data_IF_009410996500
#
_entry.id   IF_009410996500
#
_cell.length_a   1.000
_cell.length_b   1.000
_cell.length_c   1.000
_cell.angle_alpha   90.00
_cell.angle_beta   90.00
_cell.angle_gamma   90.00
#
_symmetry.space_group_name_H-M   'P 1'
#
loop_
_entity.id
_entity.type
_entity.pdbx_description
1 polymer ?
#
# COMPACT_ATOMS: atom_id res chain seq x y z
N UNK A 1 -9.37 -13.22 16.34
CA UNK A 1 -8.08 -13.00 16.95
C UNK A 1 -7.06 -12.52 15.96
N UNK A 2 -7.53 -11.19 14.79
CA UNK A 2 -6.55 -10.82 13.96
C UNK A 2 -5.96 -9.36 14.09
N UNK A 3 -6.19 -8.46 15.56
CA UNK A 3 -6.00 -7.55 15.75
C UNK A 3 -4.37 -6.90 16.08
N UNK A 4 -3.39 -7.62 16.99
CA UNK A 4 -2.28 -7.70 17.44
C UNK A 4 -1.43 -7.32 16.54
N UNK A 5 -1.25 -8.03 15.29
CA UNK A 5 -0.05 -7.66 14.12
C UNK A 5 -0.31 -6.56 13.65
N UNK A 6 -0.94 -5.45 13.34
CA UNK A 6 -1.30 -4.18 12.32
C UNK A 6 -0.93 -3.29 13.66
N UNK A 7 -0.97 -3.32 15.05
CA UNK A 7 -0.70 -2.01 16.23
C UNK A 7 0.90 -2.29 16.55
N UNK A 8 1.41 -3.76 16.17
CA UNK A 8 2.54 -3.71 16.58
C UNK A 8 3.24 -3.44 15.23
N UNK A 9 3.20 -3.63 14.12
CA UNK A 9 3.92 -3.33 12.81
C UNK A 9 4.37 -1.54 12.39
N UNK A 10 3.20 -0.99 13.32
CA UNK A 10 3.08 0.86 13.09
C UNK A 10 3.95 0.84 14.46
N UNK A 11 4.76 0.12 15.41
CA UNK A 11 5.63 0.48 16.44
C UNK A 11 6.58 -0.18 16.24
N UNK A 12 6.71 -1.11 15.66
CA UNK A 12 8.40 -1.60 15.23
C UNK A 12 8.68 -1.23 14.01
N UNK A 13 8.95 -0.37 13.33
CA UNK A 13 9.20 0.11 12.39
C UNK A 13 10.97 1.04 13.27
N UNK A 14 11.61 0.70 13.92
CA UNK A 14 12.09 1.57 14.91
C UNK A 14 13.83 0.94 15.17
N UNK A 15 13.57 -0.92 15.04
CA UNK A 15 15.08 -1.40 15.54
C UNK A 15 15.50 -2.42 15.17
N UNK A 16 15.88 -2.69 14.25
CA UNK A 16 16.82 -4.05 13.13
C UNK A 16 16.71 -3.18 11.92
N UNK A 17 18.44 -3.58 11.56
CA UNK A 17 19.03 -3.56 10.30
C UNK A 17 20.29 -1.95 10.85
N UNK A 18 21.34 -2.78 11.67
CA UNK A 18 22.54 -1.75 11.72
C UNK A 18 23.65 -3.21 11.39
N UNK A 19 24.15 -2.88 9.96
CA UNK A 19 25.53 -3.62 9.77
C UNK A 19 25.54 -3.31 8.12
N UNK A 20 26.40 -2.25 7.57
CA UNK A 20 26.41 -2.36 5.96
C UNK A 20 26.11 -0.78 5.29
N UNK A 21 27.39 -0.19 5.59
CA UNK A 21 27.74 0.98 5.06
C UNK A 21 27.13 1.08 3.60
N UNK A 22 26.46 2.17 2.77
CA UNK A 22 26.44 3.17 1.90
C UNK A 22 25.35 4.09 2.26
N UNK A 23 25.81 4.94 1.59
CA UNK A 23 25.67 6.69 2.59
C UNK A 23 24.30 7.36 1.14
N UNK A 24 23.04 7.71 1.99
CA UNK A 24 22.57 8.55 1.67
C UNK A 24 20.91 8.35 1.63
N UNK A 25 20.46 7.12 2.52
CA UNK A 25 18.57 7.16 3.12
C UNK A 25 18.37 7.19 4.35
N UNK A 26 19.16 7.96 5.07
CA UNK A 26 19.07 7.55 6.54
C UNK A 26 18.84 9.10 7.45
N UNK A 27 18.66 10.02 6.09
CA UNK A 27 17.29 11.13 7.00
C UNK A 27 15.92 10.77 6.92
N UNK A 28 15.23 10.00 6.67
CA UNK A 28 13.60 9.45 6.85
C UNK A 28 13.57 8.86 7.97
N UNK A 29 14.51 7.93 8.33
CA UNK A 29 14.44 7.71 9.61
C UNK A 29 14.31 7.88 11.21
N UNK A 30 14.36 9.48 11.22
CA UNK A 30 14.57 10.50 12.60
C UNK A 30 12.72 10.92 12.86
N UNK A 31 12.31 10.75 11.61
CA UNK A 31 10.56 11.34 12.07
C UNK A 31 9.62 10.36 12.84
N UNK A 32 9.64 9.47 13.67
CA UNK A 32 9.24 8.65 13.98
C UNK A 32 8.76 8.44 15.61
N UNK A 33 9.28 9.13 16.36
CA UNK A 33 9.66 9.56 17.83
C UNK A 33 8.46 10.11 18.63
N UNK A 34 7.52 11.14 17.44
CA UNK A 34 6.89 12.09 17.95
C UNK A 34 5.30 12.42 17.98
N UNK A 35 4.84 10.79 17.52
CA UNK A 35 3.47 10.45 17.71
C UNK A 35 3.03 10.61 19.00
N UNK A 36 2.57 11.95 19.54
CA UNK A 36 2.15 12.40 20.72
C UNK A 36 0.49 11.71 20.65
N UNK A 37 -0.08 10.94 21.91
CA UNK A 37 -1.12 10.37 21.37
C UNK A 37 -2.19 11.41 21.91
N UNK A 38 -2.02 12.68 21.67
CA UNK A 38 -2.91 13.53 22.38
C UNK A 38 -4.09 14.39 21.19
N UNK A 39 -3.81 14.19 20.14
CA UNK A 39 -4.49 14.21 18.65
C UNK A 39 -5.15 13.96 17.91
N UNK A 40 -5.06 12.09 18.41
CA UNK A 40 -6.00 10.74 17.58
C UNK A 40 -7.57 11.00 17.87
N UNK A 41 -8.26 12.19 18.69
CA UNK A 41 -9.53 12.06 19.22
C UNK A 41 -10.75 12.98 18.33
N UNK A 42 -10.40 12.95 16.95
CA UNK A 42 -11.62 12.81 16.12
C UNK A 42 -10.89 13.35 14.82
N UNK A 43 -11.57 11.97 13.82
CA UNK A 43 -12.22 12.28 12.50
C UNK A 43 -12.13 10.75 11.72
N UNK A 44 -12.48 10.07 12.81
CA UNK A 44 -12.68 8.84 11.82
C UNK A 44 -14.01 8.06 11.21
N UNK A 45 -14.02 9.42 10.02
CA UNK A 45 -14.88 9.37 8.97
C UNK A 45 -14.54 9.11 7.60
N UNK A 46 -14.85 7.79 7.12
CA UNK A 46 -14.28 7.99 5.92
C UNK A 46 -15.21 8.63 5.37
N UNK A 47 -14.50 9.77 4.77
CA UNK A 47 -15.25 11.46 3.89
C UNK A 47 -15.47 10.54 2.46
N UNK A 48 -16.62 9.31 2.63
CA UNK A 48 -16.58 9.05 0.97
C UNK A 48 -16.56 10.47 0.13
N UNK A 49 -15.87 10.38 -1.34
CA UNK A 49 -15.76 11.30 -2.70
C UNK A 49 -17.80 11.39 -2.35
N UNK A 50 -17.85 12.92 -2.00
CA UNK A 50 -19.02 13.15 -2.01
C UNK A 50 -19.63 13.83 -3.11
N UNK A 51 -18.78 13.93 -4.25
CA UNK A 51 -19.43 14.03 -5.61
C UNK A 51 -20.26 12.67 -5.71
N UNK A 52 -20.87 13.24 -7.05
CA UNK A 52 -21.62 12.03 -8.22
C UNK A 52 -20.75 11.20 -8.86
N UNK A 53 -21.10 10.27 -9.13
CA UNK A 53 -20.44 9.02 -10.07
C UNK A 53 -20.29 9.67 -11.08
N UNK A 54 -20.55 10.88 -12.13
CA UNK A 54 -20.37 12.13 -13.02
C UNK A 54 -19.16 12.66 -13.12
N UNK A 55 -19.30 13.30 -11.23
CA UNK A 55 -17.68 14.15 -11.12
C UNK A 55 -16.54 12.83 -11.41
N UNK A 56 -16.93 11.91 -10.66
CA UNK A 56 -15.45 11.00 -10.72
C UNK A 56 -15.13 10.72 -11.99
N UNK A 57 -15.98 10.38 -12.95
CA UNK A 57 -15.79 10.03 -13.67
C UNK A 57 -15.11 11.19 -14.61
N UNK A 58 -15.44 12.07 -14.59
CA UNK A 58 -14.92 13.42 -15.03
C UNK A 58 -13.54 13.98 -14.97
N UNK A 59 -13.27 13.16 -13.16
CA UNK A 59 -12.33 13.82 -12.40
C UNK A 59 -10.96 12.53 -13.30
N UNK A 60 -11.37 11.49 -13.69
CA UNK A 60 -10.47 10.30 -14.29
C UNK A 60 -10.60 9.87 -16.10
N UNK A 61 -11.03 11.14 -16.48
CA UNK A 61 -11.63 11.36 -17.87
C UNK A 61 -11.94 10.36 -18.20
N UNK A 62 -13.17 9.49 -17.97
CA UNK A 62 -13.34 8.13 -17.81
C UNK A 62 -14.79 8.52 -18.90
N UNK A 63 -15.13 7.01 -19.74
CA UNK A 63 -16.86 7.48 -20.55
C UNK A 63 -17.35 6.63 -19.16
N UNK A 64 -18.75 6.89 -19.24
CA UNK A 64 -19.63 5.36 -18.47
C UNK A 64 -19.51 4.22 -18.27
N UNK A 65 -19.11 4.24 -19.13
CA UNK A 65 -18.94 2.34 -20.24
C UNK A 65 -17.53 1.60 -19.84
N UNK A 66 -16.61 2.19 -19.09
CA UNK A 66 -15.39 1.65 -18.64
C UNK A 66 -15.02 0.23 -18.10
N UNK A 67 -13.80 -0.28 -18.71
CA UNK A 67 -13.30 -1.45 -18.29
C UNK A 67 -12.44 -1.09 -16.97
N UNK A 68 -12.51 -2.18 -16.04
CA UNK A 68 -11.72 -2.57 -14.57
C UNK A 68 -10.31 -1.91 -15.33
N UNK A 69 -9.36 -2.30 -16.05
CA UNK A 69 -8.31 -2.17 -16.94
C UNK A 69 -8.33 -0.29 -16.82
N UNK A 70 -9.43 -0.35 -17.72
CA UNK A 70 -9.26 1.34 -17.98
C UNK A 70 -9.00 2.27 -17.17
N UNK A 71 -10.19 1.95 -15.91
CA UNK A 71 -9.82 2.81 -14.77
C UNK A 71 -8.86 2.46 -13.96
N UNK A 72 -7.84 1.41 -13.97
CA UNK A 72 -6.56 1.68 -13.54
C UNK A 72 -5.75 2.45 -14.26
N UNK A 73 -6.18 2.18 -15.58
CA UNK A 73 -4.91 2.82 -16.76
C UNK A 73 -5.30 4.34 -16.58
N UNK A 74 -6.62 4.77 -16.35
CA UNK A 74 -6.81 6.51 -15.87
C UNK A 74 -6.64 7.03 -15.07
N UNK A 75 -6.84 6.43 -14.17
CA UNK A 75 -5.87 6.70 -12.14
C UNK A 75 -4.38 6.66 -12.90
N UNK A 76 -3.95 5.45 -13.12
CA UNK A 76 -2.16 5.93 -13.30
C UNK A 76 -1.47 7.00 -14.32
N UNK A 77 -2.24 7.25 -15.47
CA UNK A 77 -2.02 8.49 -16.24
C UNK A 77 -2.54 9.84 -15.18
N UNK A 78 -3.16 10.00 -14.83
CA UNK A 78 -3.79 10.95 -13.87
C UNK A 78 -3.14 11.19 -12.64
N UNK A 79 -2.23 10.17 -12.32
CA UNK A 79 -1.57 9.77 -10.91
C UNK A 79 0.21 10.88 -11.04
N UNK A 80 0.42 10.06 -11.94
CA UNK A 80 1.96 10.49 -13.01
C UNK A 80 1.65 11.84 -13.55
N UNK A 81 0.79 12.19 -14.47
CA UNK A 81 0.34 13.79 -14.61
C UNK A 81 0.31 14.66 -12.86
N UNK A 82 0.16 13.91 -12.07
CA UNK A 82 0.32 15.05 -10.35
C UNK A 82 1.91 15.09 -10.04
N UNK A 83 2.68 14.38 -10.76
CA UNK A 83 3.99 14.20 -10.16
C UNK A 83 5.05 15.93 -10.56
N UNK A 84 6.01 16.22 -9.33
CA UNK A 84 6.30 17.76 -8.93
C UNK A 84 7.20 17.63 -10.46
N UNK A 85 7.51 16.95 -11.15
CA UNK A 85 9.08 16.96 -11.80
C UNK A 85 8.37 17.13 -13.23
N UNK A 86 7.03 16.70 -13.74
CA UNK A 86 6.00 17.55 -14.51
C UNK A 86 5.23 18.41 -14.45
N UNK A 87 5.32 19.15 -12.97
CA UNK A 87 4.46 20.26 -13.01
C UNK A 87 5.40 21.38 -11.85
N UNK A 88 6.72 21.74 -12.29
CA UNK A 88 7.67 22.52 -11.88
C UNK A 88 7.05 23.87 -11.12
N UNK A 89 6.12 24.13 -11.76
CA UNK A 89 5.74 25.68 -12.03
C UNK A 89 4.45 25.54 -10.65
N UNK A 90 3.79 24.28 -10.27
CA UNK A 90 2.63 24.05 -9.08
C UNK A 90 3.27 24.24 -7.96
N UNK A 91 2.40 24.36 -7.01
CA UNK A 91 3.26 24.09 -5.77
C UNK A 91 3.14 22.73 -5.12
N UNK A 92 3.59 22.15 -4.64
CA UNK A 92 3.68 20.85 -4.03
C UNK A 92 2.62 20.35 -3.31
N UNK A 93 1.46 20.87 -2.53
CA UNK A 93 0.42 21.40 -1.80
C UNK A 93 -0.38 21.17 -2.80
N UNK A 94 -0.50 21.50 -3.59
CA UNK A 94 -1.40 21.49 -4.71
C UNK A 94 -1.75 20.52 -5.58
N UNK A 95 -0.19 19.69 -5.95
CA UNK A 95 -0.65 18.74 -6.62
C UNK A 95 -0.75 17.40 -5.71
N UNK A 96 -0.33 17.20 -4.46
CA UNK A 96 -0.81 16.56 -3.34
C UNK A 96 -2.10 16.51 -3.70
N UNK A 97 -2.98 17.60 -3.47
CA UNK A 97 -4.29 17.74 -3.03
C UNK A 97 -5.18 17.20 -4.52
N UNK A 98 -4.39 17.69 -5.81
CA UNK A 98 -5.06 16.87 -6.87
C UNK A 98 -4.33 15.16 -6.75
N UNK A 99 -3.34 14.84 -6.36
CA UNK A 99 -3.63 13.47 -6.51
C UNK A 99 -4.20 12.62 -5.40
N UNK A 100 -4.86 13.53 -4.48
CA UNK A 100 -6.11 12.69 -3.46
C UNK A 100 -7.08 12.15 -4.40
N UNK A 101 -7.57 13.82 -4.58
CA UNK A 101 -8.71 13.86 -5.13
C UNK A 101 -8.79 12.73 -5.79
N UNK A 102 -7.93 12.43 -7.44
CA UNK A 102 -7.67 11.71 -8.14
C UNK A 102 -8.27 10.20 -7.94
N UNK A 103 -7.47 10.09 -6.49
CA UNK A 103 -7.06 8.71 -5.56
C UNK A 103 -8.76 8.82 -4.80
N UNK A 104 -9.48 9.69 -4.77
CA UNK A 104 -10.66 9.24 -4.16
C UNK A 104 -11.81 9.15 -4.95
N UNK A 105 -11.46 9.80 -6.53
CA UNK A 105 -12.42 8.86 -7.16
C UNK A 105 -12.76 7.96 -8.03
N UNK A 106 -11.08 7.19 -8.15
CA UNK A 106 -10.65 6.15 -8.16
C UNK A 106 -11.44 4.59 -7.61
N UNK A 107 -11.32 5.04 -5.74
CA UNK A 107 -11.96 4.17 -5.03
C UNK A 107 -13.49 4.52 -5.26
N UNK A 108 -13.94 5.70 -5.43
CA UNK A 108 -15.69 5.68 -5.31
C UNK A 108 -16.01 4.88 -6.72
N UNK A 109 -15.04 5.42 -7.52
CA UNK A 109 -15.58 4.21 -9.04
C UNK A 109 -15.55 2.40 -8.76
N UNK A 110 -14.14 2.35 -8.52
CA UNK A 110 -14.07 1.24 -8.02
C UNK A 110 -15.11 0.30 -7.02
N UNK A 111 -15.40 1.02 -6.23
CA UNK A 111 -16.86 0.43 -5.07
C UNK A 111 -17.90 0.53 -5.32
N UNK A 112 -18.32 1.39 -6.44
CA UNK A 112 -19.71 1.26 -6.66
C UNK A 112 -19.57 0.43 -8.61
N UNK A 113 -18.71 0.15 -8.96
CA UNK A 113 -18.56 -1.29 -9.86
C UNK A 113 -19.12 -2.48 -9.28
N UNK A 114 -17.79 -2.60 -7.83
CA UNK A 114 -18.06 -3.87 -7.26
C UNK A 114 -19.33 -4.10 -6.97
N UNK A 115 -20.00 -2.81 -6.44
CA UNK A 115 -21.62 -3.28 -5.84
C UNK A 115 -22.98 -3.32 -7.02
N UNK A 116 -22.43 -3.54 -8.20
CA UNK A 116 -23.50 -3.21 -9.59
C UNK A 116 -23.50 -5.28 -9.76
N UNK A 117 -21.88 -5.50 -9.86
CA UNK A 117 -21.65 -7.08 -10.14
C UNK A 117 -20.49 -7.83 -8.92
N UNK A 118 -21.70 -8.41 -8.00
CA UNK A 118 -20.97 -9.15 -7.08
C UNK A 118 -19.79 -9.59 -7.48
N UNK A 119 -19.03 -9.44 -8.00
CA UNK A 119 -17.77 -10.10 -8.76
C UNK A 119 -16.85 -9.06 -7.97
N UNK A 120 -15.93 -9.93 -7.06
CA UNK A 120 -14.76 -8.54 -6.79
C UNK A 120 -14.10 -9.02 -7.88
N UNK A 121 -13.60 -7.60 -8.34
CA UNK A 121 -12.56 -7.39 -9.79
C UNK A 121 -11.32 -7.79 -9.48
N UNK A 122 -11.09 -9.35 -10.17
CA UNK A 122 -9.52 -9.59 -10.17
C UNK A 122 -8.81 -9.15 -11.01
N UNK A 123 -8.28 -7.79 -10.01
CA UNK A 123 -6.92 -7.31 -10.81
C UNK A 123 -5.93 -8.49 -10.43
N UNK A 124 -5.86 -9.44 -10.17
CA UNK A 124 -4.83 -10.68 -10.55
C UNK A 124 -4.28 -10.88 -11.67
N UNK A 125 -5.17 -10.94 -12.80
CA UNK A 125 -4.84 -10.58 -14.49
C UNK A 125 -4.52 -9.22 -15.07
N UNK A 126 -4.66 -8.60 -14.32
CA UNK A 126 -4.63 -7.06 -15.29
C UNK A 126 -3.05 -7.01 -14.80
N UNK A 127 -2.59 -7.25 -14.23
CA UNK A 127 -1.13 -6.68 -13.49
C UNK A 127 -0.34 -7.49 -13.94
N UNK A 128 0.84 -7.55 -14.81
CA UNK A 128 1.87 -8.33 -15.86
C UNK A 128 2.68 -8.93 -14.08
N UNK A 129 3.31 -10.07 -14.71
CA UNK A 129 4.45 -10.08 -13.87
C UNK A 129 5.94 -9.16 -13.68
N UNK A 130 5.80 -8.47 -14.58
CA UNK A 130 6.88 -7.53 -15.22
C UNK A 130 6.54 -6.34 -14.57
N UNK A 131 5.81 -6.05 -14.10
CA UNK A 131 4.68 -4.82 -14.13
C UNK A 131 5.17 -5.56 -12.38
N UNK A 132 4.56 -6.02 -11.74
CA UNK A 132 4.72 -6.50 -10.32
C UNK A 132 5.99 -6.53 -9.78
N UNK A 133 6.92 -7.40 -10.73
CA UNK A 133 8.57 -7.24 -10.58
C UNK A 133 9.30 -5.47 -10.32
N UNK A 134 9.23 -5.00 -11.59
CA UNK A 134 9.28 -3.35 -11.34
C UNK A 134 9.25 -2.39 -10.29
N UNK A 135 7.68 -2.99 -9.50
CA UNK A 135 7.23 -1.78 -8.66
C UNK A 135 7.56 -2.92 -6.95
N UNK A 136 8.19 -3.97 -7.33
CA UNK A 136 9.10 -4.20 -6.12
C UNK A 136 10.35 -3.85 -5.81
N UNK A 137 10.84 -4.20 -7.18
CA UNK A 137 12.34 -3.17 -7.37
C UNK A 137 12.30 -1.94 -6.81
N UNK A 138 11.41 -1.01 -6.89
CA UNK A 138 11.27 0.70 -7.17
C UNK A 138 11.09 0.55 -5.21
N UNK A 139 9.97 -0.51 -4.87
CA UNK A 139 9.98 -0.65 -3.59
C UNK A 139 11.19 -0.25 -2.57
N UNK A 140 11.89 -1.42 -2.92
CA UNK A 140 13.32 -1.65 -2.32
C UNK A 140 13.83 -0.41 -2.62
N UNK A 141 14.52 -0.24 -3.28
CA UNK A 141 15.09 0.99 -4.09
C UNK A 141 15.09 1.82 -2.99
N UNK A 142 13.70 3.22 -3.55
CA UNK A 142 13.44 3.98 -3.19
C UNK A 142 13.05 4.26 -2.10
N UNK A 143 12.27 2.92 -1.18
CA UNK A 143 11.71 3.35 0.43
C UNK A 143 12.53 2.07 1.35
N UNK A 144 13.27 1.06 0.77
CA UNK A 144 14.02 -0.15 1.52
C UNK A 144 13.20 -0.70 2.31
N UNK A 145 11.62 -0.61 1.81
CA UNK A 145 10.74 -1.51 2.00
C UNK A 145 10.12 -2.69 1.11
N UNK A 146 10.03 -4.02 1.35
CA UNK A 146 9.04 -4.75 0.73
C UNK A 146 8.07 -4.16 0.46
N UNK A 147 7.38 -4.64 -1.25
CA UNK A 147 6.25 -4.20 -1.65
C UNK A 147 4.99 -4.76 -1.04
N UNK A 148 4.72 -5.96 -0.30
CA UNK A 148 3.93 -6.99 0.58
C UNK A 148 3.52 -5.65 1.94
N UNK A 149 4.67 -5.11 2.50
CA UNK A 149 5.09 -4.40 3.71
C UNK A 149 4.53 -2.76 3.23
N UNK A 150 4.45 -2.60 1.92
CA UNK A 150 4.14 -1.23 1.16
C UNK A 150 2.38 -1.15 1.23
N UNK A 151 2.00 -2.37 0.60
CA UNK A 151 0.50 -2.84 0.09
C UNK A 151 -0.33 -3.38 1.62
N UNK A 152 0.26 -3.34 2.92
CA UNK A 152 -0.08 -3.30 4.18
C UNK A 152 -0.51 -2.39 4.51
N UNK A 153 0.67 -1.21 4.28
CA UNK A 153 0.69 0.45 4.97
C UNK A 153 -0.29 1.27 3.76
N UNK A 154 -0.63 1.44 2.62
CA UNK A 154 -1.83 1.77 2.20
C UNK A 154 -3.07 1.32 2.50
N UNK A 155 -3.34 -0.21 2.98
CA UNK A 155 -4.79 -0.65 3.79
C UNK A 155 -4.97 0.31 4.97
N UNK A 156 -4.11 0.95 5.83
CA UNK A 156 -4.34 1.27 6.86
C UNK A 156 -4.70 2.72 6.84
N UNK A 157 -5.77 3.26 7.30
CA UNK A 157 -6.20 4.46 7.45
C UNK A 157 -5.44 5.57 8.00
N UNK A 158 -5.02 5.24 9.30
CA UNK A 158 -4.08 6.25 9.67
C UNK A 158 -2.49 6.55 9.39
N UNK A 159 -2.13 6.08 8.07
CA UNK A 159 -1.22 5.53 6.56
C UNK A 159 -1.81 7.14 6.05
N UNK A 160 -2.65 6.35 5.76
CA UNK A 160 -3.38 7.34 4.35
C UNK A 160 -3.87 9.05 4.89
N UNK A 161 -4.38 8.89 6.45
CA UNK A 161 -4.56 10.54 6.57
C UNK A 161 -3.23 11.02 7.04
N UNK A 162 -2.09 10.41 7.72
CA UNK A 162 -0.59 10.94 7.21
C UNK A 162 -0.33 11.21 6.10
N UNK A 163 -0.35 10.68 5.23
CA UNK A 163 -0.04 11.26 4.03
C UNK A 163 -0.72 12.34 3.36
N UNK A 164 -1.98 12.72 3.96
CA UNK A 164 -2.19 14.01 3.92
C UNK A 164 -1.56 15.20 4.63
N UNK A 165 -0.97 14.45 5.55
CA UNK A 165 -0.17 15.70 6.02
C UNK A 165 1.09 16.66 5.35
N UNK A 166 1.81 18.04 5.83
CA UNK A 166 2.53 18.14 5.38
C UNK A 166 4.13 17.84 5.77
N UNK A 167 4.19 16.88 5.97
CA UNK A 167 5.89 16.29 6.55
C UNK A 167 6.44 15.94 4.91
N UNK A 168 7.72 16.31 5.25
CA UNK A 168 8.68 15.98 3.74
C UNK A 168 8.65 14.05 3.86
N UNK A 169 8.00 13.51 4.57
CA UNK A 169 8.07 11.93 4.62
C UNK A 169 6.96 12.03 3.67
N UNK A 170 5.96 12.33 4.64
CA UNK A 170 4.52 11.96 3.31
C UNK A 170 4.65 12.62 1.97
N UNK A 171 5.58 13.70 1.37
CA UNK A 171 5.65 14.15 0.09
C UNK A 171 6.39 13.53 -0.34
N UNK A 172 7.62 12.44 -0.07
CA UNK A 172 8.74 11.45 -0.68
C UNK A 172 7.90 10.66 -0.91
N UNK A 173 6.50 9.56 0.13
CA UNK A 173 5.90 8.84 -0.03
C UNK A 173 4.56 8.81 -1.11
N UNK A 174 4.09 10.44 -1.15
CA UNK A 174 2.92 10.33 -2.18
C UNK A 174 3.78 11.27 -3.82
N UNK A 175 4.96 11.44 -3.67
CA UNK A 175 5.93 11.21 -5.21
C UNK A 175 5.98 9.84 -5.39
N UNK A 176 6.84 8.94 -4.93
CA UNK A 176 6.65 7.62 -4.79
C UNK A 176 5.62 6.66 -5.79
N UNK A 177 4.70 7.38 -5.00
CA UNK A 177 2.97 6.58 -5.54
C UNK A 177 2.89 7.60 -6.46
N UNK A 178 2.49 8.63 -7.03
CA UNK A 178 2.52 9.21 -8.52
C UNK A 178 3.12 8.40 -9.62
N UNK A 179 4.20 8.43 -9.20
CA UNK A 179 5.62 7.54 -10.03
C UNK A 179 4.92 5.73 -10.34
N UNK A 180 4.49 5.45 -9.39
CA UNK A 180 4.41 3.78 -9.34
C UNK A 180 3.41 3.36 -9.00
N UNK A 181 2.03 3.71 -9.55
CA UNK A 181 0.96 3.29 -10.15
C UNK A 181 -0.29 4.10 -8.40
N UNK A 182 0.46 5.05 -8.02
CA UNK A 182 -0.85 5.58 -6.73
C UNK A 182 -1.02 4.45 -5.60
N UNK A 183 -2.31 4.75 -4.75
CA UNK A 183 -2.66 3.73 -3.84
C UNK A 183 -3.37 2.28 -4.46
N UNK A 184 -3.54 2.28 -5.87
CA UNK A 184 -3.80 0.97 -6.44
C UNK A 184 -3.09 -0.29 -5.70
N UNK A 185 -3.45 -1.32 -5.76
CA UNK A 185 -2.55 -2.57 -5.71
C UNK A 185 -1.89 -3.07 -6.96
N UNK A 186 -0.98 -2.88 -6.77
CA UNK A 186 0.16 -3.46 -7.71
C UNK A 186 1.10 -4.46 -7.56
N UNK A 187 0.61 -5.67 -6.16
CA UNK A 187 0.97 -6.98 -5.71
C UNK A 187 -0.30 -7.94 -6.33
N UNK A 188 -0.09 -8.70 -6.92
CA UNK A 188 -1.42 -9.96 -7.11
C UNK A 188 -1.61 -10.46 -5.63
N UNK A 189 -2.63 -10.60 -5.86
CA UNK A 189 -2.96 -11.58 -4.50
C UNK A 189 -2.37 -12.73 -4.60
N UNK A 190 -1.94 -13.36 -3.78
CA UNK A 190 -1.33 -15.01 -3.51
C UNK A 190 -2.51 -15.38 -4.22
N UNK A 191 -3.14 -16.35 -4.91
CA UNK A 191 -4.48 -17.46 -4.40
C UNK A 191 -3.85 -18.36 -3.77
N UNK A 192 -4.32 -18.48 -2.53
CA UNK A 192 -4.57 -19.26 -1.92
C UNK A 192 -4.64 -20.45 -2.82
N UNK A 193 -3.58 -21.60 -2.74
CA UNK A 193 -3.52 -22.55 -3.47
C UNK A 193 -4.55 -23.14 -2.34
N UNK A 194 -5.30 -24.24 -2.42
CA UNK A 194 -6.06 -24.88 -1.16
C UNK A 194 -4.96 -25.83 -0.98
N UNK A 195 -4.28 -25.92 0.09
CA UNK A 195 -2.99 -26.72 0.14
C UNK A 195 -3.73 -27.64 0.99
N UNK A 196 -4.56 -28.70 -0.06
CA UNK A 196 -5.46 -29.94 -0.13
C UNK A 196 -4.45 -30.68 1.47
N UNK A 197 -5.61 -31.12 2.59
CA UNK A 197 -4.62 -31.43 4.00
C UNK A 197 -3.37 -32.48 3.27
N UNK A 198 -2.45 -32.54 3.30
CA UNK A 198 -1.25 -33.37 3.49
C UNK A 198 -0.99 -33.34 4.87
N UNK A 199 -1.47 -34.42 5.93
CA UNK A 199 -1.44 -34.48 7.17
C UNK A 199 0.02 -34.34 6.82
N UNK A 200 0.79 -33.44 7.75
CA UNK A 200 2.33 -33.58 8.41
C UNK A 200 1.97 -34.64 9.61
N UNK A 201 2.69 -35.85 9.17
CA UNK A 201 2.52 -37.36 9.99
C UNK A 201 4.04 -36.58 10.82
N UNK A 202 3.42 -36.45 12.17
CA UNK A 202 4.69 -36.19 13.32
C UNK A 202 6.11 -36.78 12.97
N UNK A 203 7.09 -36.10 12.63
CA UNK A 203 8.01 -36.64 12.82
C UNK A 203 8.54 -36.69 14.39
N UNK A 204 8.12 -38.08 14.98
CA UNK A 204 8.40 -38.66 16.53
C UNK A 204 9.84 -38.20 16.20
N UNK A 205 10.42 -37.80 17.05
CA UNK A 205 11.56 -37.51 17.84
C UNK A 205 12.14 -38.62 18.95
N UNK A 206 12.62 -39.51 18.10
CA UNK A 206 13.30 -40.66 18.24
C UNK A 206 14.48 -40.17 19.77
N UNK A 207 13.55 -40.54 20.99
CA UNK A 207 14.34 -40.42 22.40
C UNK A 207 15.03 -41.56 22.30
N UNK A 208 16.60 -40.96 22.26
CA UNK A 208 17.44 -41.64 22.37
C UNK A 208 17.70 -42.25 23.76
N UNK A 209 17.16 -43.54 24.11
CA UNK A 209 17.55 -43.94 25.67
C UNK A 209 18.94 -43.90 25.89
N UNK A 210 19.27 -43.42 27.04
CA UNK A 210 20.76 -43.51 27.65
C UNK A 210 20.49 -44.50 28.56
N UNK A 211 21.62 -45.89 28.08
CA UNK A 211 21.66 -47.09 28.82
C UNK A 211 22.12 -46.80 29.93
N UNK A 212 21.39 -46.96 30.73
CA UNK A 212 22.18 -46.95 32.76
C UNK A 212 22.89 -48.28 32.59
N UNK A 213 24.23 -47.92 32.66
CA UNK A 213 24.84 -49.19 33.02
C UNK A 213 25.21 -49.34 34.65
N UNK A 214 24.69 -50.52 35.04
CA UNK A 214 24.86 -50.62 36.31
C UNK A 214 25.59 -52.14 36.46
N UNK A 215 27.11 -52.02 37.38
CA UNK A 215 27.59 -53.42 37.92
C UNK A 215 27.46 -52.99 39.23
#
# INVERSE_FOLDING_TARGET
MLSTTIQRNCARFGHRYYSGSFNSATRVLKLQQDFTPKQLRARFGHRYYSGSFNSATRVLKLQRDFTPKQLRDAYFTAAKLCHPDLNKTKSEDELTDKFLKITEAYEFLQKNKSSEKEEEIDFSNIISKSEEQMYRDACMECLGLDAETVEESKKCVLFRDWLKGKTDAAFTWNRFFMSHGGLAPMVRKRKKLAIGGGEFNGARRRKRGSGRLSR
#
